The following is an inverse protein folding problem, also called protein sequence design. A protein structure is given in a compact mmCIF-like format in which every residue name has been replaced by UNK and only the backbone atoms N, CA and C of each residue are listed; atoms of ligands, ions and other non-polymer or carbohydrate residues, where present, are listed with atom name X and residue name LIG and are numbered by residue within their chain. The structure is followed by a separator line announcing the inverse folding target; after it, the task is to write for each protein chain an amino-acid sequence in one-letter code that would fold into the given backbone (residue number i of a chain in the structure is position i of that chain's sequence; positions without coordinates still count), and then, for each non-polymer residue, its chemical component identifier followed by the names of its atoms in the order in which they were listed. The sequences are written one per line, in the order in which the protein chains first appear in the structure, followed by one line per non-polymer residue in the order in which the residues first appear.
data_IF_958928424516
#
_entry.id   IF_958928424516
#
_cell.length_a   1.000
_cell.length_b   1.000
_cell.length_c   1.000
_cell.angle_alpha   90.00
_cell.angle_beta   90.00
_cell.angle_gamma   90.00
#
_symmetry.space_group_name_H-M   'P 1'
#
loop_
_entity.id
_entity.type
_entity.pdbx_description
1 polymer ?
#
# COMPACT_ATOMS: atom_id res chain seq x y z
N UNK A 1 -33.86 14.25 6.06
CA UNK A 1 -32.24 13.86 5.76
C UNK A 1 -32.60 13.48 4.57
N UNK A 2 -32.02 14.63 3.64
CA UNK A 2 -31.65 14.61 2.35
C UNK A 2 -30.27 13.11 2.42
N UNK A 3 -30.56 11.85 2.07
CA UNK A 3 -29.27 11.81 1.27
C UNK A 3 -28.37 12.04 0.50
N UNK A 4 -27.38 12.50 0.44
CA UNK A 4 -26.76 12.66 -1.05
C UNK A 4 -26.46 11.48 -1.73
N UNK A 5 -26.83 10.58 -2.47
CA UNK A 5 -26.73 9.62 -3.61
C UNK A 5 -25.37 9.74 -4.16
N UNK A 6 -25.12 11.30 -4.56
CA UNK A 6 -23.77 11.61 -5.81
C UNK A 6 -22.56 11.60 -4.82
N UNK A 7 -23.00 12.02 -3.69
CA UNK A 7 -21.48 11.80 -2.47
C UNK A 7 -21.31 10.53 -2.59
N UNK A 8 -22.50 9.76 -2.36
CA UNK A 8 -22.39 7.56 -1.83
C UNK A 8 -21.46 7.20 -2.81
N UNK A 9 -22.08 7.30 -4.21
CA UNK A 9 -21.85 7.09 -5.53
C UNK A 9 -19.89 7.18 -5.53
N UNK A 10 -19.82 8.28 -5.73
CA UNK A 10 -18.50 9.39 -5.80
C UNK A 10 -17.97 8.40 -4.50
N UNK A 11 -17.86 8.03 -3.47
CA UNK A 11 -17.12 7.50 -2.65
C UNK A 11 -16.71 6.02 -2.43
N UNK A 12 -17.84 5.34 -3.22
CA UNK A 12 -17.80 3.84 -4.10
C UNK A 12 -17.19 4.25 -5.13
N UNK A 13 -17.36 4.59 -5.88
CA UNK A 13 -16.35 4.53 -6.99
C UNK A 13 -14.36 5.02 -6.79
N UNK A 14 -14.51 6.09 -5.44
CA UNK A 14 -13.35 6.36 -5.45
C UNK A 14 -12.73 5.33 -4.39
N UNK A 15 -13.43 3.90 -4.29
CA UNK A 15 -12.85 2.92 -3.37
C UNK A 15 -13.37 2.45 -2.09
N UNK A 16 -14.29 3.54 -1.67
CA UNK A 16 -14.44 3.39 0.10
C UNK A 16 -15.12 1.99 0.55
N UNK A 17 -14.49 1.45 1.44
CA UNK A 17 -15.04 0.16 1.89
C UNK A 17 -16.38 0.20 2.22
N UNK A 18 -16.48 1.18 3.19
CA UNK A 18 -18.14 1.66 3.97
C UNK A 18 -18.46 3.09 3.54
N UNK A 19 -19.56 3.98 3.50
CA UNK A 19 -20.29 4.70 3.37
C UNK A 19 -21.30 4.74 3.87
N UNK A 20 -21.65 6.12 4.99
CA UNK A 20 -22.48 6.62 6.12
C UNK A 20 -23.12 7.79 5.71
N UNK A 21 -24.26 8.06 5.61
CA UNK A 21 -25.27 9.38 5.55
C UNK A 21 -24.36 10.25 6.90
N UNK A 22 -24.24 11.33 6.98
CA UNK A 22 -23.93 12.29 8.37
C UNK A 22 -24.50 11.42 9.66
N UNK A 23 -25.89 11.59 8.93
CA UNK A 23 -26.71 11.52 10.59
C UNK A 23 -26.53 10.00 11.08
N UNK A 24 -26.19 9.07 10.62
CA UNK A 24 -25.60 7.63 10.79
C UNK A 24 -24.59 7.07 11.63
N UNK A 25 -23.54 8.54 11.35
CA UNK A 25 -22.02 8.16 11.68
C UNK A 25 -21.62 7.90 13.16
N UNK A 26 -22.52 8.52 14.09
CA UNK A 26 -22.31 8.34 15.59
C UNK A 26 -22.65 7.16 15.82
N UNK A 27 -24.24 6.80 15.44
CA UNK A 27 -25.33 5.22 15.64
C UNK A 27 -24.23 4.53 15.48
N UNK A 28 -23.59 4.62 14.09
CA UNK A 28 -22.86 3.27 13.43
C UNK A 28 -21.41 2.79 13.83
N UNK A 29 -20.68 4.18 14.68
CA UNK A 29 -19.28 4.17 15.16
C UNK A 29 -18.75 3.01 16.20
N UNK A 30 -19.34 2.06 16.73
CA UNK A 30 -18.68 1.31 17.51
C UNK A 30 -18.39 0.12 16.65
N UNK A 31 -19.57 -0.31 15.66
CA UNK A 31 -19.78 -1.15 14.73
C UNK A 31 -18.37 -1.36 14.12
N UNK A 32 -18.82 -0.21 13.05
CA UNK A 32 -17.62 0.23 12.31
C UNK A 32 -16.32 0.14 12.97
N UNK A 33 -15.90 0.52 14.69
CA UNK A 33 -14.71 0.21 15.06
C UNK A 33 -14.33 -1.21 15.10
N UNK A 34 -15.40 -1.58 15.86
CA UNK A 34 -15.04 -3.37 16.28
C UNK A 34 -14.77 -3.97 14.57
N UNK A 35 -15.63 -3.60 13.54
CA UNK A 35 -15.38 -4.25 11.82
C UNK A 35 -13.91 -4.05 11.56
N UNK A 36 -13.66 -2.61 11.75
CA UNK A 36 -12.44 -2.12 10.93
C UNK A 36 -11.47 -1.78 11.79
N UNK A 37 -11.21 -1.85 13.12
CA UNK A 37 -10.10 -1.53 13.97
C UNK A 37 -9.31 -2.65 13.76
N UNK A 38 -7.67 -2.05 13.25
CA UNK A 38 -6.75 -3.46 13.69
C UNK A 38 -6.14 -3.08 14.80
N UNK A 39 -5.77 -4.11 15.35
CA UNK A 39 -4.95 -4.54 16.61
C UNK A 39 -3.76 -4.57 15.79
N UNK A 40 -2.70 -3.53 16.10
CA UNK A 40 -1.48 -3.50 16.23
C UNK A 40 -0.64 -3.87 17.43
N UNK A 41 0.36 -4.64 16.49
CA UNK A 41 1.44 -5.37 17.42
C UNK A 41 2.94 -4.36 17.82
N UNK A 42 2.98 -3.00 17.97
CA UNK A 42 3.91 -2.41 17.72
C UNK A 42 5.21 -2.93 18.09
N UNK A 43 5.26 -3.74 19.13
CA UNK A 43 6.77 -4.24 19.81
C UNK A 43 7.28 -5.78 19.17
N UNK A 44 6.25 -5.95 18.89
CA UNK A 44 6.47 -7.79 17.75
C UNK A 44 6.91 -7.24 16.50
N UNK A 45 6.32 -6.03 15.89
CA UNK A 45 6.41 -5.51 14.55
C UNK A 45 7.99 -4.98 14.50
N UNK A 46 8.07 -4.17 15.68
CA UNK A 46 9.56 -3.63 15.97
C UNK A 46 10.47 -4.74 15.32
N UNK A 47 10.60 -5.88 16.83
CA UNK A 47 11.23 -7.37 16.58
C UNK A 47 11.29 -7.70 15.35
N UNK A 48 10.44 -7.45 14.17
CA UNK A 48 9.98 -8.47 12.94
C UNK A 48 10.63 -7.44 12.24
N UNK A 49 10.83 -6.21 12.47
CA UNK A 49 11.72 -5.52 11.44
C UNK A 49 12.87 -5.52 12.05
N UNK A 50 13.76 -6.24 12.83
CA UNK A 50 15.18 -6.36 12.69
C UNK A 50 15.86 -7.79 12.17
N UNK A 51 15.09 -8.62 11.55
CA UNK A 51 15.11 -9.88 11.02
C UNK A 51 15.48 -9.11 9.54
N UNK A 52 16.51 -10.36 9.13
CA UNK A 52 16.70 -10.09 7.72
C UNK A 52 15.67 -10.75 6.54
N UNK A 53 15.36 -10.14 5.26
CA UNK A 53 14.66 -10.49 4.36
C UNK A 53 14.88 -11.97 3.85
N UNK A 54 13.90 -12.77 3.98
CA UNK A 54 13.54 -13.81 3.35
C UNK A 54 14.05 -14.01 1.75
N UNK A 55 14.53 -14.89 1.19
CA UNK A 55 15.13 -14.38 -0.10
C UNK A 55 14.11 -14.61 -1.14
N UNK A 56 12.59 -15.14 -0.88
CA UNK A 56 11.49 -15.19 -1.89
C UNK A 56 10.82 -13.24 -1.79
N UNK A 57 11.14 -12.59 -0.86
CA UNK A 57 11.17 -11.25 -0.64
C UNK A 57 12.28 -10.07 -1.43
N UNK A 58 13.68 -10.65 -1.60
CA UNK A 58 14.54 -10.12 -2.52
C UNK A 58 14.03 -10.43 -3.64
N UNK A 59 13.92 -11.91 -4.12
CA UNK A 59 13.24 -11.53 -5.71
C UNK A 59 12.28 -11.00 -5.68
N UNK A 60 11.54 -10.89 -5.18
CA UNK A 60 10.10 -9.85 -5.28
C UNK A 60 10.90 -8.47 -5.39
N UNK A 61 11.65 -7.82 -4.54
CA UNK A 61 12.12 -6.34 -4.71
C UNK A 61 12.78 -6.32 -6.04
N UNK A 62 13.52 -7.25 -6.33
CA UNK A 62 14.54 -7.40 -7.63
C UNK A 62 13.25 -6.70 -8.43
N UNK A 63 12.30 -7.72 -8.67
CA UNK A 63 11.25 -7.92 -9.70
C UNK A 63 10.78 -6.31 -9.74
N UNK A 64 10.27 -6.41 -8.70
CA UNK A 64 9.99 -4.62 -8.80
C UNK A 64 11.11 -3.21 -8.90
N UNK A 65 12.13 -3.51 -8.99
CA UNK A 65 12.63 -2.51 -9.40
C UNK A 65 13.28 -2.68 -11.04
N UNK A 66 13.07 -3.78 -11.50
CA UNK A 66 12.66 -3.86 -12.97
C UNK A 66 11.67 -3.55 -13.62
N UNK A 67 10.49 -2.96 -12.84
CA UNK A 67 9.07 -2.77 -12.81
C UNK A 67 8.03 -3.67 -13.90
N UNK A 68 8.95 -5.33 -13.68
CA UNK A 68 7.85 -6.06 -13.61
C UNK A 68 7.02 -6.50 -12.34
N UNK A 69 6.02 -5.24 -12.46
CA UNK A 69 5.37 -5.24 -10.90
C UNK A 69 4.06 -6.28 -10.63
N UNK A 70 3.94 -7.44 -11.88
CA UNK A 70 2.95 -7.75 -11.08
C UNK A 70 3.23 -9.48 -11.52
N UNK A 71 4.39 -9.71 -11.72
CA UNK A 71 5.41 -10.76 -10.58
C UNK A 71 6.33 -10.35 -10.03
N UNK A 72 6.19 -8.97 -9.35
CA UNK A 72 6.69 -8.88 -8.21
C UNK A 72 6.19 -9.05 -7.07
N UNK A 73 4.27 -8.76 -7.49
CA UNK A 73 3.14 -8.96 -6.74
C UNK A 73 3.06 -10.60 -6.39
N UNK A 74 3.04 -11.67 -7.12
CA UNK A 74 2.94 -13.00 -6.40
C UNK A 74 4.05 -13.22 -6.13
N UNK A 75 5.82 -12.74 -5.86
CA UNK A 75 6.57 -13.37 -5.27
C UNK A 75 6.35 -12.58 -3.90
N UNK A 76 6.05 -11.66 -3.55
CA UNK A 76 5.99 -10.90 -2.55
C UNK A 76 4.42 -11.59 -1.79
N UNK A 77 3.79 -11.76 -2.47
CA UNK A 77 2.57 -12.35 -1.84
C UNK A 77 3.19 -13.82 -1.24
N UNK A 78 3.49 -14.24 -1.87
CA UNK A 78 4.32 -15.51 -1.15
C UNK A 78 5.45 -15.69 -0.28
N UNK A 79 5.76 -14.44 -0.11
CA UNK A 79 6.71 -14.02 1.47
C UNK A 79 5.90 -14.32 2.31
N UNK A 80 4.99 -13.06 2.10
CA UNK A 80 3.55 -12.72 3.12
C UNK A 80 3.00 -13.69 3.48
N UNK A 81 2.69 -14.46 2.86
CA UNK A 81 1.87 -15.88 3.05
C UNK A 81 2.65 -16.94 4.44
N UNK A 82 4.15 -17.10 3.64
CA UNK A 82 5.21 -17.55 4.06
C UNK A 82 5.55 -16.96 6.17
N UNK A 83 5.76 -15.90 6.27
CA UNK A 83 5.49 -15.20 7.20
C UNK A 83 4.49 -15.29 8.21
N UNK A 84 5.11 -15.50 9.38
CA UNK A 84 4.06 -15.10 10.20
C UNK A 84 4.25 -14.83 11.70
N UNK A 85 5.53 -13.86 11.25
CA UNK A 85 5.74 -12.72 12.37
C UNK A 85 4.61 -11.10 12.14
N UNK A 86 4.25 -10.19 12.90
CA UNK A 86 4.07 -8.74 12.71
C UNK A 86 4.67 -8.91 11.41
N UNK A 87 5.87 -8.62 11.11
CA UNK A 87 6.76 -8.37 9.64
C UNK A 87 6.56 -8.55 8.27
N UNK A 88 5.65 -9.67 8.32
CA UNK A 88 4.86 -9.76 7.17
C UNK A 88 3.87 -9.09 6.28
N UNK A 89 3.56 -7.87 7.14
CA UNK A 89 2.99 -6.48 7.11
C UNK A 89 3.51 -5.68 5.94
N UNK A 90 5.21 -6.09 6.08
CA UNK A 90 6.10 -5.04 4.96
C UNK A 90 5.86 -5.42 3.88
N UNK A 91 5.77 -6.88 3.29
CA UNK A 91 5.68 -7.91 1.90
C UNK A 91 4.31 -7.50 1.66
N UNK A 92 3.45 -7.33 2.35
CA UNK A 92 1.95 -6.45 1.80
C UNK A 92 2.04 -4.88 1.41
N UNK A 93 2.71 -3.83 2.45
CA UNK A 93 2.51 -3.07 2.10
C UNK A 93 3.18 -2.71 0.54
N UNK A 94 4.78 -3.18 0.56
CA UNK A 94 5.04 -3.27 -1.33
C UNK A 94 4.74 -4.11 -2.25
N UNK A 95 3.97 -5.09 -1.85
CA UNK A 95 3.13 -5.54 -2.96
C UNK A 95 2.23 -4.98 -3.21
N UNK A 96 1.39 -3.89 -2.40
CA UNK A 96 -0.04 -2.98 -2.50
C UNK A 96 0.65 -2.17 -3.41
N UNK A 97 2.29 -0.98 -3.67
CA UNK A 97 2.91 -0.11 -3.96
C UNK A 97 3.11 -0.84 -5.40
N UNK A 98 3.43 -1.62 -5.60
CA UNK A 98 3.43 -2.55 -7.06
C UNK A 98 2.28 -2.79 -7.28
N UNK A 99 1.34 -3.15 -7.23
CA UNK A 99 0.08 -3.07 -8.24
C UNK A 99 -0.57 -1.65 -8.31
N UNK A 100 -0.06 -0.72 -7.50
CA UNK A 100 -0.30 1.12 -7.84
C UNK A 100 -0.11 0.82 -8.68
N UNK A 101 1.41 0.75 -9.19
CA UNK A 101 2.18 0.84 -10.63
C UNK A 101 1.88 0.06 -11.39
N UNK A 102 1.82 -0.90 -11.26
CA UNK A 102 1.05 -1.49 -12.42
C UNK A 102 -0.26 -1.30 -13.07
N UNK A 103 -1.26 -0.62 -12.16
CA UNK A 103 -2.22 -0.16 -12.48
C UNK A 103 -2.62 0.96 -13.34
N UNK A 104 -1.46 1.91 -12.46
CA UNK A 104 -0.85 2.94 -13.31
C UNK A 104 -0.46 2.57 -15.13
N UNK A 105 0.03 1.85 -15.34
CA UNK A 105 0.91 1.11 -16.58
C UNK A 105 -0.15 1.02 -17.24
N UNK A 106 -1.16 0.42 -16.72
CA UNK A 106 -2.76 0.05 -17.64
C UNK A 106 -3.49 1.18 -17.55
N UNK A 107 -2.96 2.17 -17.36
CA UNK A 107 -3.77 3.43 -17.20
C UNK A 107 -5.40 3.46 -16.86
N UNK A 108 -5.34 2.64 -15.40
CA UNK A 108 -6.31 2.39 -14.73
C UNK A 108 -6.26 3.38 -13.15
N UNK A 109 -6.84 4.69 -13.45
CA UNK A 109 -6.40 5.42 -12.07
C UNK A 109 -7.51 4.94 -11.39
N UNK A 110 -8.81 4.86 -11.20
CA UNK A 110 -9.03 4.02 -9.90
C UNK A 110 -8.82 3.19 -9.35
N UNK A 111 -7.81 2.24 -10.45
CA UNK A 111 -7.65 0.46 -9.47
C UNK A 111 -6.13 1.38 -8.93
N UNK A 112 -5.23 2.28 -9.40
CA UNK A 112 -4.31 3.00 -9.16
C UNK A 112 -4.54 3.60 -7.17
N UNK A 113 -5.45 4.67 -7.67
CA UNK A 113 -5.46 5.30 -6.58
C UNK A 113 -6.35 4.59 -5.48
N UNK A 114 -6.85 3.60 -5.46
CA UNK A 114 -7.72 2.50 -4.42
C UNK A 114 -6.45 1.63 -3.68
N UNK A 115 -5.68 1.63 -4.76
CA UNK A 115 -4.30 0.96 -4.26
C UNK A 115 -3.49 1.17 -3.24
N UNK A 116 -2.54 2.96 -3.61
CA UNK A 116 -2.20 4.00 -3.09
C UNK A 116 -2.88 4.25 -1.51
N UNK A 117 -4.22 4.25 -1.91
CA UNK A 117 -5.33 4.51 -0.01
C UNK A 117 -4.99 3.04 0.54
N UNK A 118 -5.10 1.72 0.17
CA UNK A 118 -5.27 0.54 0.63
C UNK A 118 -3.53 0.11 0.95
N UNK A 119 -2.48 0.91 0.40
CA UNK A 119 -1.20 0.50 1.11
C UNK A 119 -1.18 1.14 1.93
N UNK A 120 -1.28 2.43 2.65
CA UNK A 120 -1.11 3.19 3.50
C UNK A 120 -1.27 2.47 4.62
N UNK A 121 -2.28 1.94 5.04
CA UNK A 121 -2.72 1.24 6.88
C UNK A 121 -1.66 -0.07 6.66
N UNK A 122 -0.71 -0.32 5.92
CA UNK A 122 0.38 -1.34 6.13
C UNK A 122 1.87 -0.76 5.90
N UNK A 123 2.10 0.17 5.50
CA UNK A 123 3.01 1.23 5.17
C UNK A 123 3.06 2.02 6.49
N UNK A 124 2.10 2.90 7.14
CA UNK A 124 2.21 3.93 7.85
C UNK A 124 2.75 3.14 9.06
N UNK A 125 2.33 2.21 9.91
CA UNK A 125 2.72 1.60 10.85
C UNK A 125 4.30 1.31 11.06
N UNK A 126 4.70 0.74 9.68
CA UNK A 126 5.91 0.22 9.77
C UNK A 126 7.24 1.90 10.21
N UNK A 127 8.25 1.03 10.77
CA UNK A 127 9.49 1.83 11.22
C UNK A 127 9.64 2.40 9.82
N UNK A 128 10.96 3.36 10.22
CA UNK A 128 11.55 3.75 8.88
C UNK A 128 12.72 3.06 8.20
N UNK A 129 13.44 2.24 8.66
CA UNK A 129 14.10 0.98 8.59
C UNK A 129 12.87 -0.35 8.94
N UNK A 130 12.57 -1.32 7.90
CA UNK A 130 12.73 -2.27 8.38
C UNK A 130 13.14 -3.90 7.81
N UNK A 131 13.70 -4.75 7.99
CA UNK A 131 14.48 -5.61 7.41
C UNK A 131 15.71 -5.48 6.79
N UNK A 132 15.87 -4.09 6.92
CA UNK A 132 16.74 -3.62 5.56
C UNK A 132 16.51 -2.59 4.40
N UNK A 133 15.22 -2.52 4.37
CA UNK A 133 14.28 -1.71 3.56
C UNK A 133 13.92 -0.69 4.01
N UNK A 134 14.30 0.56 3.13
CA UNK A 134 13.76 2.03 3.62
C UNK A 134 12.88 2.20 3.55
N UNK A 135 11.90 2.26 4.21
CA UNK A 135 10.29 1.89 4.11
C UNK A 135 9.90 3.39 4.05
N UNK A 136 10.72 4.49 4.83
CA UNK A 136 10.69 5.91 5.03
C UNK A 136 10.47 6.76 3.83
N UNK A 137 11.57 5.70 3.21
CA UNK A 137 11.82 6.41 1.43
C UNK A 137 10.38 5.78 0.46
N UNK A 138 10.02 4.63 0.65
CA UNK A 138 9.09 4.17 0.26
C UNK A 138 7.57 4.77 0.39
N UNK A 139 7.24 4.83 1.43
CA UNK A 139 6.13 5.59 1.59
C UNK A 139 6.35 7.08 1.22
N UNK A 140 7.16 8.01 0.83
CA UNK A 140 7.13 9.35 0.25
C UNK A 140 7.26 9.28 -1.06
N UNK A 141 7.89 8.34 -1.58
CA UNK A 141 7.66 8.10 -2.94
C UNK A 141 6.27 7.64 -3.30
N UNK A 142 5.57 6.65 -3.02
CA UNK A 142 4.07 6.12 -3.30
C UNK A 142 3.38 7.41 -3.00
N UNK A 143 3.56 8.03 -1.73
CA UNK A 143 2.90 9.76 -1.40
C UNK A 143 2.72 10.44 -2.51
N UNK A 144 4.52 10.88 -2.97
CA UNK A 144 4.30 11.41 -4.14
C UNK A 144 3.96 10.79 -5.84
N UNK A 145 3.88 9.78 -6.12
CA UNK A 145 3.31 9.03 -6.96
C UNK A 145 2.22 8.98 -6.78
N UNK A 146 1.21 9.05 -5.63
CA UNK A 146 -0.26 9.32 -5.26
C UNK A 146 -0.95 10.70 -5.83
N UNK A 147 -0.27 11.60 -5.00
CA UNK A 147 -0.59 13.12 -5.34
C UNK A 147 -0.49 13.70 -6.96
N UNK A 148 0.48 12.90 -7.64
CA UNK A 148 0.44 13.71 -9.13
C UNK A 148 -0.11 12.82 -10.06
N UNK A 149 -0.88 11.40 -9.38
CA UNK A 149 -1.69 10.59 -9.90
C UNK A 149 -3.17 11.45 -9.47
N UNK A 150 -3.33 11.65 -8.47
CA UNK A 150 -4.27 12.55 -8.15
C UNK A 150 -4.65 14.48 -9.11
N UNK A 151 -3.62 14.55 -9.36
CA UNK A 151 -3.48 15.51 -10.12
C UNK A 151 -3.75 15.87 -11.36
N UNK A 152 -3.30 14.61 -12.40
CA UNK A 152 -3.73 14.33 -13.33
C UNK A 152 -5.40 14.05 -13.63
N UNK A 153 -5.64 13.05 -12.71
CA UNK A 153 -7.26 12.37 -12.68
C UNK A 153 -7.26 11.87 -13.86
N UNK A 154 -8.56 11.71 -13.75
CA UNK A 154 -8.73 9.81 -14.19
C UNK A 154 -8.77 10.05 -16.39
N UNK A 155 -8.91 11.28 -16.64
CA UNK A 155 -9.03 11.35 -18.01
C UNK A 155 -7.26 11.24 -18.56
N UNK A 156 -6.18 11.42 -17.95
CA UNK A 156 -4.66 11.89 -17.99
C UNK A 156 -4.10 11.19 -17.49
N UNK A 157 -4.34 10.02 -16.90
CA UNK A 157 -3.40 8.91 -16.54
C UNK A 157 -2.30 8.28 -17.21
N UNK A 158 -2.83 7.98 -18.72
CA UNK A 158 -1.82 7.88 -19.59
C UNK A 158 -0.29 9.21 -19.93
N UNK A 159 -0.82 10.13 -18.95
CA UNK A 159 0.10 11.06 -19.09
C UNK A 159 1.27 11.32 -17.82
N UNK A 160 0.70 10.49 -16.90
CA UNK A 160 1.92 10.02 -16.34
C UNK A 160 3.20 9.85 -15.80
N UNK A 161 4.33 10.99 -15.64
CA UNK A 161 5.42 10.63 -15.11
C UNK A 161 5.99 9.40 -14.62
N UNK A 162 6.70 8.47 -15.75
CA UNK A 162 6.65 6.95 -14.71
C UNK A 162 7.53 7.44 -13.68
N UNK A 163 9.09 8.32 -14.26
CA UNK A 163 10.39 8.93 -13.54
C UNK A 163 9.71 8.79 -11.99
N UNK A 164 8.36 8.64 -11.46
CA UNK A 164 7.61 9.17 -9.68
C UNK A 164 7.57 7.55 -9.62
N UNK A 165 7.49 6.31 -10.47
CA UNK A 165 7.78 4.98 -10.12
C UNK A 165 8.87 4.42 -9.94
N UNK A 166 9.21 4.92 -8.26
CA UNK A 166 10.57 4.42 -8.06
C UNK A 166 10.98 3.34 -7.61
N UNK A 167 12.45 3.26 -7.75
CA UNK A 167 12.50 1.97 -6.62
C UNK A 167 12.24 1.48 -5.51
N UNK A 168 12.34 0.26 -4.82
CA UNK A 168 12.58 -0.12 -3.18
C UNK A 168 13.98 -0.07 -3.15
N UNK A 169 14.69 0.78 -2.00
CA UNK A 169 15.86 0.71 -1.53
C UNK A 169 15.86 -0.48 -0.15
N UNK A 170 16.72 -1.24 -0.28
CA UNK A 170 17.48 -1.95 0.75
C UNK A 170 18.78 -2.39 1.20
N UNK A 171 19.35 -2.44 2.37
CA UNK A 171 20.75 -2.58 2.25
C UNK A 171 20.57 -4.62 2.59
N UNK A 172 21.28 -5.06 1.57
CA UNK A 172 21.64 -6.57 1.73
C UNK A 172 22.31 -6.60 3.05
N UNK A 173 21.71 -7.08 4.14
CA UNK A 173 22.82 -7.74 5.31
C UNK A 173 23.86 -8.46 5.16
N UNK A 174 24.94 -8.29 4.03
CA UNK A 174 26.01 -8.72 3.97
C UNK A 174 26.75 -8.44 5.34
N UNK A 175 26.99 -9.18 6.43
CA UNK A 175 27.67 -9.19 8.11
C UNK A 175 28.94 -9.03 8.04
N UNK A 176 29.45 -8.03 8.42
CA UNK A 176 30.69 -7.79 9.41
C UNK A 176 31.06 -9.18 9.23
#
# INVERSE_FOLDING_TARGET
SHVDTTAIKTAREGGATAVLARSRFVSALPELILKYSRKLDPDGLHQACQEALVSLAVEGLELFNRHDYFEAHEILEEAWKADHTPGRELYRGVLQVAVAYMQIERGNYNGAAKMFLRMRQWLDPLPDICRGINVARLRADAYAAHEALLALGPKRVGEFDRGLLKPVYWTTGDGI
#
